data_IF_737315598927
#
_entry.id   IF_737315598927
#
_cell.length_a   1.000
_cell.length_b   1.000
_cell.length_c   1.000
_cell.angle_alpha   90.00
_cell.angle_beta   90.00
_cell.angle_gamma   90.00
#
_symmetry.space_group_name_H-M   'P 1'
#
loop_
_entity.id
_entity.type
_entity.pdbx_description
1 polymer ?
#
# COMPACT_ATOMS: atom_id res chain seq x y z
N UNK A 1 -11.27 22.07 -5.84
CA UNK A 1 -12.58 22.64 -7.14
C UNK A 1 -12.18 21.73 -8.25
N UNK A 2 -13.76 20.61 -8.28
CA UNK A 2 -13.54 19.33 -9.14
C UNK A 2 -13.19 19.47 -10.43
N UNK A 3 -12.46 19.45 -10.87
CA UNK A 3 -11.78 18.91 -12.41
C UNK A 3 -12.93 18.53 -13.50
N UNK A 4 -13.57 18.03 -12.65
CA UNK A 4 -14.76 16.71 -13.49
C UNK A 4 -16.13 17.87 -14.22
N UNK A 5 -16.19 19.27 -13.31
CA UNK A 5 -17.24 19.99 -13.44
C UNK A 5 -16.49 20.55 -14.76
N UNK A 6 -15.33 20.88 -14.59
CA UNK A 6 -14.65 22.07 -15.80
C UNK A 6 -14.62 20.88 -16.93
N UNK A 7 -14.00 19.61 -16.64
CA UNK A 7 -14.38 18.81 -17.45
C UNK A 7 -15.43 18.50 -18.29
N UNK A 8 -16.36 18.32 -17.60
CA UNK A 8 -17.85 18.29 -18.40
C UNK A 8 -18.38 19.41 -18.72
N UNK A 9 -18.31 20.36 -18.19
CA UNK A 9 -18.21 21.69 -19.22
C UNK A 9 -17.39 21.57 -20.70
N UNK A 10 -16.04 21.51 -20.66
CA UNK A 10 -15.38 21.73 -21.65
C UNK A 10 -15.56 20.67 -22.69
N UNK A 11 -16.29 19.07 -22.05
CA UNK A 11 -16.33 17.89 -22.56
C UNK A 11 -17.06 18.13 -23.81
N UNK A 12 -18.72 18.72 -23.30
CA UNK A 12 -19.72 18.99 -23.65
C UNK A 12 -20.08 19.77 -24.99
N UNK A 13 -18.99 21.12 -24.46
CA UNK A 13 -18.84 22.47 -25.22
C UNK A 13 -18.25 22.57 -26.18
N UNK A 14 -17.13 21.71 -26.03
CA UNK A 14 -16.18 22.62 -26.44
C UNK A 14 -15.80 21.03 -27.36
N UNK A 15 -14.72 20.43 -27.10
CA UNK A 15 -14.25 19.02 -27.26
C UNK A 15 -13.77 17.90 -26.60
N UNK A 16 -13.74 16.73 -26.70
CA UNK A 16 -13.07 15.58 -25.95
C UNK A 16 -11.66 16.17 -25.27
N UNK A 17 -10.75 15.85 -26.47
CA UNK A 17 -9.77 16.90 -26.59
C UNK A 17 -9.39 17.78 -25.82
N UNK A 18 -9.71 19.11 -25.43
CA UNK A 18 -9.69 20.15 -24.68
C UNK A 18 -10.01 19.65 -23.43
N UNK A 19 -10.87 19.15 -23.24
CA UNK A 19 -10.98 18.34 -21.68
C UNK A 19 -10.09 17.58 -20.58
N UNK A 20 -9.63 16.87 -21.95
CA UNK A 20 -8.52 16.06 -21.38
C UNK A 20 -7.18 17.03 -21.96
N UNK A 21 -6.95 18.01 -22.47
CA UNK A 21 -5.74 18.83 -21.67
C UNK A 21 -6.02 19.73 -20.60
N UNK A 22 -6.99 20.12 -19.95
CA UNK A 22 -7.24 20.89 -19.20
C UNK A 22 -7.38 20.10 -17.55
N UNK A 23 -7.55 18.49 -17.85
CA UNK A 23 -7.56 17.38 -16.86
C UNK A 23 -5.73 17.23 -16.63
N UNK A 24 -4.83 17.39 -17.33
CA UNK A 24 -3.80 17.01 -17.67
C UNK A 24 -2.99 18.19 -16.91
N UNK A 25 -3.30 19.48 -17.05
CA UNK A 25 -2.75 20.54 -16.96
C UNK A 25 -2.83 20.32 -15.02
N UNK A 26 -4.24 20.72 -14.72
CA UNK A 26 -4.82 20.73 -13.20
C UNK A 26 -4.57 19.66 -12.59
N UNK A 27 -3.66 18.46 -13.16
CA UNK A 27 -3.26 17.43 -12.51
C UNK A 27 -1.87 17.30 -12.00
N UNK A 28 -0.96 17.47 -13.20
CA UNK A 28 -0.11 17.06 -13.65
C UNK A 28 1.29 18.60 -13.55
N UNK A 29 0.55 19.74 -13.90
CA UNK A 29 1.19 21.07 -13.57
C UNK A 29 2.59 21.13 -12.60
N UNK A 30 3.77 21.36 -12.63
CA UNK A 30 4.11 22.10 -11.73
C UNK A 30 5.26 20.68 -10.81
N UNK A 31 4.39 18.84 -11.15
CA UNK A 31 4.94 18.07 -10.22
C UNK A 31 6.15 17.61 -10.61
N UNK A 32 7.11 17.17 -10.11
CA UNK A 32 7.88 15.88 -10.52
C UNK A 32 7.62 15.12 -11.25
N UNK A 33 8.27 14.58 -12.58
CA UNK A 33 8.22 13.55 -13.29
C UNK A 33 8.02 12.62 -12.47
N UNK A 34 9.28 12.18 -11.50
CA UNK A 34 9.72 11.02 -10.67
C UNK A 34 8.21 10.84 -10.18
N UNK A 35 7.84 11.75 -9.49
CA UNK A 35 6.49 11.96 -8.57
C UNK A 35 5.39 10.80 -9.38
N UNK A 36 5.28 11.49 -10.49
CA UNK A 36 4.55 11.04 -11.26
C UNK A 36 3.80 9.52 -11.73
N UNK A 37 5.43 9.03 -12.00
CA UNK A 37 5.95 7.86 -11.88
C UNK A 37 5.85 6.81 -11.10
N UNK A 38 5.86 7.35 -9.98
CA UNK A 38 5.85 6.70 -8.65
C UNK A 38 4.36 6.31 -8.22
N UNK A 39 3.52 7.39 -8.77
CA UNK A 39 2.26 7.13 -8.53
C UNK A 39 1.17 6.48 -9.24
N UNK A 40 1.77 6.42 -10.82
CA UNK A 40 1.39 5.39 -11.78
C UNK A 40 2.03 3.88 -11.15
N UNK A 41 3.21 3.63 -10.92
CA UNK A 41 3.86 2.37 -10.49
C UNK A 41 2.90 1.97 -9.14
N UNK A 42 2.32 2.62 -7.85
CA UNK A 42 2.37 2.12 -6.50
C UNK A 42 0.98 2.61 -6.23
N UNK A 43 0.48 3.35 -7.19
CA UNK A 43 -1.49 4.16 -6.42
C UNK A 43 -2.11 3.42 -7.41
N UNK A 44 -1.82 4.02 -8.60
CA UNK A 44 -3.04 3.49 -10.25
C UNK A 44 -3.25 2.42 -10.10
N UNK A 45 -2.63 0.87 -10.25
CA UNK A 45 -2.62 0.14 -10.51
C UNK A 45 -4.01 -0.67 -10.11
N UNK A 46 -4.01 -0.71 -8.39
CA UNK A 46 -5.18 -1.04 -7.97
C UNK A 46 -6.43 -0.61 -8.55
N UNK A 47 -6.67 0.68 -8.54
CA UNK A 47 -7.77 1.21 -9.24
C UNK A 47 -8.02 1.08 -10.82
N UNK A 48 -7.27 0.71 -11.10
CA UNK A 48 -6.77 0.57 -12.96
C UNK A 48 -7.92 -1.37 -12.86
N UNK A 49 -6.94 -2.25 -12.24
CA UNK A 49 -7.65 -3.75 -12.15
C UNK A 49 -8.70 -3.54 -11.81
N UNK A 50 -9.19 -2.60 -10.82
CA UNK A 50 -11.05 -3.28 -10.64
C UNK A 50 -11.72 -2.78 -11.85
N UNK A 51 -11.17 -1.76 -13.04
CA UNK A 51 -12.11 -1.46 -13.78
C UNK A 51 -12.11 -2.22 -15.45
N UNK A 52 -10.98 -3.54 -15.35
CA UNK A 52 -10.82 -4.58 -16.15
C UNK A 52 -12.02 -5.18 -16.70
N UNK A 53 -12.60 -4.92 -17.93
CA UNK A 53 -13.72 -5.87 -18.35
C UNK A 53 -13.23 -6.84 -19.02
N UNK A 54 -13.89 -8.02 -18.16
CA UNK A 54 -13.93 -9.30 -18.46
C UNK A 54 -13.96 -9.72 -19.62
N UNK A 55 -14.65 -9.44 -20.60
CA UNK A 55 -14.72 -10.28 -22.40
C UNK A 55 -13.35 -9.55 -22.97
N UNK A 56 -13.28 -7.92 -22.77
CA UNK A 56 -12.34 -7.39 -23.48
C UNK A 56 -11.06 -7.66 -22.92
N UNK A 57 -10.47 -8.46 -21.46
CA UNK A 57 -9.30 -9.14 -21.15
C UNK A 57 -9.15 -10.08 -21.92
N UNK A 58 -9.95 -11.27 -22.09
CA UNK A 58 -10.47 -12.22 -22.72
C UNK A 58 -9.54 -12.13 -23.86
N UNK A 59 -10.42 -10.99 -24.68
CA UNK A 59 -9.51 -10.95 -25.98
C UNK A 59 -8.34 -10.63 -26.22
N UNK A 60 -7.65 -9.42 -25.68
CA UNK A 60 -6.46 -8.87 -25.53
C UNK A 60 -5.49 -10.06 -24.99
N UNK A 61 -5.82 -10.76 -23.87
CA UNK A 61 -5.15 -11.77 -23.38
C UNK A 61 -4.71 -12.84 -24.61
N UNK A 62 -5.48 -13.13 -25.14
CA UNK A 62 -5.06 -14.33 -26.26
C UNK A 62 -4.33 -13.73 -27.78
N UNK A 63 -4.72 -12.67 -27.67
CA UNK A 63 -3.29 -12.39 -28.64
C UNK A 63 -1.69 -11.73 -28.51
N UNK A 64 -1.37 -12.79 -29.49
CA UNK A 64 0.49 -12.79 -29.33
C UNK A 64 0.82 -11.52 -29.49
N UNK A 65 0.38 -10.22 -30.41
CA UNK A 65 1.00 -8.94 -29.74
C UNK A 65 0.06 -8.22 -29.58
N UNK A 66 0.18 -7.18 -28.60
CA UNK A 66 -1.07 -6.62 -27.36
C UNK A 66 -0.28 -5.11 -27.52
N UNK A 67 -1.25 -4.29 -28.38
CA UNK A 67 -1.28 -2.42 -28.46
C UNK A 67 -2.05 -1.90 -27.86
N UNK A 68 -1.71 -0.87 -26.84
CA UNK A 68 -2.67 -0.45 -25.95
C UNK A 68 -3.01 1.16 -26.73
N UNK A 69 -3.66 1.72 -26.97
CA UNK A 69 -4.14 3.08 -27.48
C UNK A 69 -4.78 4.20 -26.32
N UNK A 70 -4.69 4.95 -25.65
CA UNK A 70 -5.22 5.87 -24.65
C UNK A 70 -4.74 7.15 -25.17
N UNK A 71 -6.25 7.89 -24.46
CA UNK A 71 -6.11 9.41 -24.14
C UNK A 71 -5.38 9.82 -22.72
N UNK A 72 -5.02 8.79 -22.33
CA UNK A 72 -4.26 9.09 -20.92
C UNK A 72 -2.95 9.04 -21.31
N UNK A 73 -2.37 10.08 -19.98
CA UNK A 73 -0.80 10.45 -20.63
C UNK A 73 -0.41 8.85 -20.21
N UNK A 74 0.82 8.67 -21.15
CA UNK A 74 1.50 7.33 -20.91
C UNK A 74 2.50 7.53 -19.39
N UNK A 75 2.99 7.92 -19.39
CA UNK A 75 3.31 7.84 -17.76
C UNK A 75 2.58 7.62 -17.19
N UNK A 76 1.26 7.35 -17.11
CA UNK A 76 0.92 7.18 -15.83
C UNK A 76 -0.32 5.98 -15.67
N UNK A 77 0.04 5.45 -17.44
CA UNK A 77 -0.49 3.65 -17.69
C UNK A 77 0.22 3.02 -18.35
N UNK A 78 1.44 3.42 -18.41
CA UNK A 78 2.50 2.52 -18.91
C UNK A 78 2.73 1.48 -18.35
N UNK A 79 2.90 2.18 -16.54
CA UNK A 79 3.49 0.41 -15.59
C UNK A 79 2.72 -0.64 -15.76
N UNK A 80 1.31 -0.46 -15.39
CA UNK A 80 -0.03 -0.82 -15.23
C UNK A 80 0.12 -1.77 -16.39
N UNK A 81 -0.31 -1.53 -17.51
CA UNK A 81 -0.18 -1.93 -18.80
C UNK A 81 0.82 -3.25 -19.60
N UNK A 82 2.06 -2.73 -19.10
CA UNK A 82 3.47 -3.50 -19.25
C UNK A 82 3.21 -4.61 -18.33
N UNK A 83 2.69 -3.74 -16.81
CA UNK A 83 3.74 -4.83 -15.83
C UNK A 83 2.42 -5.91 -15.62
N UNK A 84 1.25 -5.06 -15.84
CA UNK A 84 0.09 -6.06 -15.04
C UNK A 84 -0.76 -6.92 -16.45
N UNK A 85 -0.95 -6.30 -17.29
CA UNK A 85 -1.32 -6.82 -18.66
C UNK A 85 -0.47 -7.30 -19.49
N UNK A 86 0.31 -7.32 -19.20
CA UNK A 86 1.51 -7.83 -21.04
C UNK A 86 1.54 -6.84 -22.19
N UNK A 87 0.80 -5.42 -22.02
CA UNK A 87 1.16 -5.10 -23.21
C UNK A 87 2.76 -4.87 -24.22
N UNK A 88 2.78 -5.17 -25.29
CA UNK A 88 4.14 -5.11 -26.05
C UNK A 88 4.41 -3.40 -26.25
N UNK A 89 3.25 -2.70 -26.72
CA UNK A 89 3.48 -1.45 -27.31
C UNK A 89 2.29 -0.70 -26.28
N UNK A 90 2.56 0.55 -26.18
CA UNK A 90 1.62 1.69 -25.03
C UNK A 90 1.75 2.81 -26.30
N UNK A 91 0.89 3.17 -26.65
CA UNK A 91 0.83 4.38 -27.08
C UNK A 91 -0.23 5.41 -26.24
N UNK A 92 -0.01 6.75 -25.72
CA UNK A 92 -0.57 7.46 -24.86
C UNK A 92 -0.10 8.59 -25.45
N UNK A 93 -0.77 9.59 -24.65
CA UNK A 93 -0.98 11.22 -24.41
C UNK A 93 0.51 11.32 -24.33
N UNK A 94 1.53 12.33 -25.05
CA UNK A 94 2.56 12.79 -24.17
C UNK A 94 2.66 14.28 -23.79
N UNK A 95 3.51 14.44 -22.77
CA UNK A 95 2.93 15.23 -21.69
C UNK A 95 4.41 16.30 -21.94
N UNK A 96 4.07 17.19 -21.84
CA UNK A 96 5.86 18.42 -21.64
C UNK A 96 6.42 18.29 -20.78
N UNK A 97 7.49 18.41 -20.65
CA UNK A 97 8.54 18.60 -18.92
C UNK A 97 9.38 19.49 -19.44
N UNK A 98 9.41 20.22 -18.28
CA UNK A 98 10.78 20.96 -18.26
C UNK A 98 11.24 21.09 -16.86
N UNK A 99 12.91 21.01 -16.72
CA UNK A 99 13.95 20.37 -15.60
C UNK A 99 12.91 19.57 -14.61
N UNK A 100 12.97 18.34 -15.30
CA UNK A 100 12.21 17.40 -14.28
C UNK A 100 10.68 17.69 -13.70
N UNK A 101 10.48 18.40 -14.10
CA UNK A 101 8.80 18.35 -14.03
C UNK A 101 7.47 18.91 -14.94
N UNK A 102 6.63 18.20 -14.85
CA UNK A 102 5.56 18.29 -15.96
C UNK A 102 4.93 19.67 -15.79
N UNK A 103 5.03 20.03 -17.25
CA UNK A 103 4.00 21.40 -17.75
C UNK A 103 2.94 21.67 -17.78
N UNK A 104 2.17 20.50 -17.14
CA UNK A 104 0.80 20.08 -17.60
C UNK A 104 0.52 20.59 -19.26
N UNK A 105 0.81 20.94 -20.12
CA UNK A 105 0.76 20.85 -21.30
C UNK A 105 1.13 19.29 -22.06
N UNK A 106 0.39 19.20 -23.07
CA UNK A 106 0.33 17.78 -24.15
C UNK A 106 1.36 17.83 -25.41
N UNK A 107 2.33 17.24 -25.73
CA UNK A 107 2.88 18.07 -27.02
C UNK A 107 2.35 17.30 -27.93
N UNK A 108 3.09 17.73 -29.44
CA UNK A 108 2.19 17.41 -30.86
C UNK A 108 2.23 15.66 -30.51
N UNK A 109 1.52 14.92 -31.01
CA UNK A 109 0.32 15.66 -31.97
C UNK A 109 -1.23 15.88 -30.82
N UNK A 110 -0.96 16.14 -30.05
CA UNK A 110 -2.17 16.24 -29.21
C UNK A 110 -2.37 15.25 -28.31
N UNK A 111 -3.36 15.31 -27.33
CA UNK A 111 -4.34 14.44 -26.85
C UNK A 111 -4.60 13.24 -27.84
N UNK A 112 -4.17 11.34 -27.70
CA UNK A 112 -4.51 10.84 -28.28
C UNK A 112 -6.19 10.31 -28.57
N UNK A 113 -7.14 11.05 -29.18
CA UNK A 113 -8.56 10.65 -29.74
C UNK A 113 -8.63 10.98 -30.80
N UNK A 114 -9.31 10.27 -31.49
CA UNK A 114 -10.06 10.41 -32.57
C UNK A 114 -8.86 10.00 -34.07
N UNK A 115 -8.91 10.99 -34.98
CA UNK A 115 -7.73 10.45 -35.81
C UNK A 115 -6.36 10.69 -35.05
N UNK A 116 -5.78 11.46 -34.25
CA UNK A 116 -4.91 11.37 -33.40
C UNK A 116 -4.48 9.80 -33.40
N UNK A 117 -4.94 8.86 -32.36
CA UNK A 117 -5.00 7.54 -32.00
C UNK A 117 -4.77 6.78 -33.48
N UNK A 118 -5.19 7.10 -34.49
CA UNK A 118 -5.41 6.61 -35.74
C UNK A 118 -3.57 6.63 -36.63
N UNK A 119 -3.28 8.13 -36.63
CA UNK A 119 -1.74 8.54 -36.65
C UNK A 119 -0.96 7.54 -35.80
N UNK A 120 -1.00 7.69 -34.57
CA UNK A 120 0.21 7.33 -33.94
C UNK A 120 -0.35 5.61 -34.17
N UNK A 121 -1.27 5.06 -34.81
CA UNK A 121 -1.15 3.78 -34.87
C UNK A 121 -0.31 3.78 -36.39
N UNK A 122 -0.66 4.16 -37.19
CA UNK A 122 -0.41 4.00 -38.59
C UNK A 122 1.47 4.10 -38.28
N UNK A 123 2.37 4.88 -37.44
CA UNK A 123 3.37 5.22 -37.37
C UNK A 123 3.88 4.46 -36.79
N UNK A 124 3.01 3.94 -35.73
CA UNK A 124 3.83 2.64 -34.90
C UNK A 124 3.55 1.07 -35.76
N UNK A 125 3.15 0.87 -36.66
CA UNK A 125 2.81 -0.29 -37.18
C UNK A 125 3.07 -0.15 -39.37
N UNK A 126 3.22 1.14 -39.14
CA UNK A 126 3.85 1.21 -40.59
C UNK A 126 2.66 1.02 -41.63
N UNK A 127 3.12 -0.29 -42.85
CA UNK A 127 1.83 -0.96 -43.36
C UNK A 127 1.47 -1.91 -43.08
N UNK A 128 1.62 -2.42 -41.59
CA UNK A 128 1.55 -3.53 -41.13
C UNK A 128 -0.15 -3.48 -40.85
N UNK A 129 -0.93 -4.30 -41.05
CA UNK A 129 -2.41 -4.08 -40.41
C UNK A 129 -2.59 -4.75 -38.85
N UNK A 130 -3.42 -4.31 -38.08
CA UNK A 130 -3.66 -5.02 -36.70
C UNK A 130 -4.51 -5.91 -37.10
N UNK A 131 -5.09 -7.40 -36.46
CA UNK A 131 -6.11 -7.93 -36.50
C UNK A 131 -7.46 -7.13 -36.06
N UNK A 132 -6.98 -7.13 -34.87
CA UNK A 132 -8.39 -6.98 -34.15
C UNK A 132 -8.21 -5.11 -33.49
N UNK A 133 -9.17 -4.69 -33.84
CA UNK A 133 -9.12 -3.44 -32.99
C UNK A 133 -10.63 -3.57 -31.92
N UNK A 134 -10.24 -3.03 -30.38
CA UNK A 134 -11.23 -2.81 -29.47
C UNK A 134 -11.23 -1.47 -29.12
N UNK A 135 -12.77 -0.69 -29.56
CA UNK A 135 -12.84 0.79 -29.11
C UNK A 135 -14.42 0.65 -27.91
N UNK A 136 -14.55 1.72 -26.95
CA UNK A 136 -15.71 1.91 -26.45
C UNK A 136 -16.16 3.37 -27.02
N UNK A 137 -15.64 4.19 -27.92
CA UNK A 137 -16.38 5.52 -27.81
C UNK A 137 -16.71 5.60 -29.92
N UNK A 138 -17.17 5.95 -30.20
CA UNK A 138 -17.24 6.87 -31.60
C UNK A 138 -16.24 7.69 -32.23
N UNK A 139 -15.62 8.21 -31.21
CA UNK A 139 -14.02 8.91 -31.36
C UNK A 139 -12.58 7.71 -31.84
N UNK A 140 -13.24 6.18 -31.44
CA UNK A 140 -12.09 5.26 -31.56
C UNK A 140 -12.29 4.77 -33.27
N UNK A 141 -13.34 4.78 -33.91
CA UNK A 141 -13.56 4.44 -35.24
C UNK A 141 -12.46 4.87 -36.09
N UNK A 142 -11.81 5.72 -36.46
CA UNK A 142 -10.88 6.10 -37.15
C UNK A 142 -9.58 5.26 -36.71
N UNK A 143 -9.17 4.48 -35.43
CA UNK A 143 -7.96 3.57 -35.98
C UNK A 143 -8.52 2.48 -36.09
N UNK A 144 -9.64 2.06 -35.32
CA UNK A 144 -10.54 0.62 -35.63
C UNK A 144 -10.44 0.14 -37.21
N UNK A 145 -11.01 1.37 -38.06
CA UNK A 145 -10.96 1.73 -39.72
C UNK A 145 -9.28 0.96 -40.18
N UNK A 146 -8.07 0.98 -39.54
CA UNK A 146 -7.38 0.56 -39.55
C UNK A 146 -7.15 -0.81 -39.49
N UNK A 147 -7.37 -1.51 -38.49
CA UNK A 147 -7.86 -2.92 -38.55
C UNK A 147 -8.44 -3.47 -39.35
N UNK A 148 -8.17 -4.96 -39.29
CA UNK A 148 -8.82 -5.79 -40.29
C UNK A 148 -9.83 -6.17 -39.85
N UNK A 149 -10.53 -5.97 -38.30
CA UNK A 149 -11.96 -5.94 -37.45
C UNK A 149 -11.76 -5.35 -36.67
N UNK A 150 -12.91 -4.31 -36.57
CA UNK A 150 -13.23 -3.62 -35.18
C UNK A 150 -14.37 -3.86 -34.76
N UNK A 151 -14.24 -3.63 -33.47
CA UNK A 151 -15.17 -4.22 -32.81
C UNK A 151 -15.37 -2.99 -31.72
N UNK A 152 -16.50 -2.45 -31.27
CA UNK A 152 -17.07 -1.33 -30.42
C UNK A 152 -17.56 -2.20 -28.87
N UNK A 153 -16.90 -1.86 -28.29
CA UNK A 153 -17.49 -2.69 -26.59
C UNK A 153 -18.18 -1.60 -26.12
N UNK A 154 -19.49 -1.90 -26.25
CA UNK A 154 -20.55 -1.04 -25.50
C UNK A 154 -20.02 -0.83 -23.96
N UNK A 155 -20.66 0.08 -23.40
CA UNK A 155 -20.32 0.47 -21.90
C UNK A 155 -21.06 -0.24 -21.02
N UNK A 156 -20.75 -1.32 -20.50
CA UNK A 156 -22.16 -2.51 -19.66
C UNK A 156 -21.59 -1.86 -18.24
N UNK A 157 -22.38 -1.27 -17.49
CA UNK A 157 -22.39 -0.87 -15.96
C UNK A 157 -22.27 -1.75 -15.06
N UNK A 158 -22.86 -3.41 -15.41
CA UNK A 158 -23.15 -4.57 -14.62
C UNK A 158 -21.89 -5.43 -15.25
N UNK A 159 -20.85 -5.51 -16.08
CA UNK A 159 -19.88 -6.23 -16.25
C UNK A 159 -18.62 -6.46 -15.00
N UNK A 160 -18.56 -7.78 -14.34
CA UNK A 160 -17.76 -7.88 -13.55
C UNK A 160 -16.41 -7.66 -14.08
N UNK A 161 -15.56 -7.00 -13.03
CA UNK A 161 -14.14 -6.89 -13.49
C UNK A 161 -13.31 -8.28 -13.54
N UNK A 162 -12.41 -8.41 -13.93
CA UNK A 162 -11.40 -9.10 -14.03
C UNK A 162 -10.73 -9.51 -12.46
N UNK A 163 -10.88 -11.10 -12.13
CA UNK A 163 -9.97 -11.16 -11.07
C UNK A 163 -8.17 -10.78 -11.13
N UNK A 164 -7.81 -10.38 -9.57
CA UNK A 164 -6.60 -10.24 -10.35
C UNK A 164 -5.74 -11.53 -10.16
N UNK A 165 -6.26 -12.85 -10.00
CA UNK A 165 -5.62 -14.56 -10.43
C UNK A 165 -5.04 -14.74 -11.55
N UNK A 166 -6.25 -13.75 -13.00
CA UNK A 166 -6.09 -14.15 -14.02
C UNK A 166 -5.11 -13.01 -14.57
N UNK A 167 -4.15 -12.58 -14.10
CA UNK A 167 -3.10 -11.53 -14.72
C UNK A 167 -2.28 -11.78 -14.31
N UNK A 168 -1.23 -11.59 -15.22
CA UNK A 168 0.27 -11.85 -15.39
C UNK A 168 0.90 -11.91 -13.93
N UNK A 169 0.89 -10.90 -13.46
CA UNK A 169 1.11 -10.20 -12.14
C UNK A 169 0.04 -10.04 -10.90
N UNK A 170 -0.74 -11.31 -10.16
CA UNK A 170 -1.71 -11.65 -9.50
C UNK A 170 -2.02 -10.86 -8.93
N UNK A 171 -0.67 -10.35 -7.96
CA UNK A 171 -0.51 -9.71 -6.90
C UNK A 171 -0.25 -7.84 -6.86
N UNK A 172 -0.77 -7.18 -6.40
CA UNK A 172 -1.17 -5.90 -6.61
C UNK A 172 -0.64 -5.20 -5.28
N UNK A 173 0.72 -4.61 -4.80
CA UNK A 173 1.00 -3.55 -3.69
C UNK A 173 -0.07 -2.49 -4.12
N UNK A 174 -0.40 -1.56 -3.22
CA UNK A 174 -1.05 -0.24 -2.83
C UNK A 174 -0.40 0.35 -2.28
N UNK A 175 0.17 1.91 -2.40
CA UNK A 175 0.22 2.74 -1.47
C UNK A 175 0.06 4.28 -1.42
N UNK A 176 -1.24 4.15 -2.18
CA UNK A 176 -2.06 5.72 -1.71
C UNK A 176 -2.88 5.37 -0.29
N UNK A 177 -2.75 6.84 -0.15
CA UNK A 177 -3.30 7.33 1.16
C UNK A 177 -4.73 7.23 0.74
N UNK A 178 -5.79 7.14 -0.13
CA UNK A 178 -6.62 6.84 0.11
C UNK A 178 -7.42 5.47 -0.46
N UNK A 179 -8.82 5.23 0.65
CA UNK A 179 -9.56 3.97 0.50
C UNK A 179 -9.74 3.28 -0.40
N UNK A 180 -11.06 4.42 -0.83
CA UNK A 180 -11.41 4.24 -1.84
C UNK A 180 -11.45 5.14 -3.17
N UNK A 181 -11.63 4.75 -4.43
CA UNK A 181 -11.59 5.48 -5.71
C UNK A 181 -12.26 6.34 -5.44
N UNK A 182 -11.48 8.35 -5.66
CA UNK A 182 -12.19 9.22 -5.54
C UNK A 182 -13.17 9.55 -6.49
N UNK A 183 -14.22 9.74 -6.40
CA UNK A 183 -15.38 10.24 -6.90
C UNK A 183 -15.89 11.60 -6.95
N UNK A 184 -16.54 12.44 -7.77
CA UNK A 184 -16.58 13.65 -7.37
C UNK A 184 -17.19 14.28 -6.00
N UNK A 185 -18.63 13.51 -5.69
CA UNK A 185 -19.06 13.60 -4.43
C UNK A 185 -17.59 12.63 -3.20
N UNK A 186 -17.25 11.75 -3.50
CA UNK A 186 -16.60 11.06 -2.54
C UNK A 186 -14.99 12.12 -1.61
N UNK A 187 -14.77 12.50 -3.12
CA UNK A 187 -13.56 13.76 -2.96
C UNK A 187 -13.97 15.34 -2.45
N UNK A 188 -15.03 15.33 -2.68
CA UNK A 188 -15.60 16.35 -1.92
C UNK A 188 -15.69 16.45 -0.67
N UNK A 189 -16.39 15.34 0.15
CA UNK A 189 -16.62 14.73 1.18
C UNK A 189 -15.36 14.66 2.18
N UNK A 190 -14.42 14.12 1.56
CA UNK A 190 -13.03 14.04 1.88
C UNK A 190 -12.06 15.55 2.31
N UNK A 191 -12.40 16.06 1.02
CA UNK A 191 -11.96 17.36 0.99
C UNK A 191 -12.45 18.21 2.75
N UNK A 192 -13.38 18.01 2.42
CA UNK A 192 -14.44 18.62 3.61
C UNK A 192 -14.22 18.15 5.12
N UNK A 193 -14.19 16.96 5.01
CA UNK A 193 -13.58 16.17 6.50
C UNK A 193 -12.31 16.33 6.75
N UNK A 194 -11.20 16.71 6.01
CA UNK A 194 -9.80 16.70 6.62
C UNK A 194 -9.74 17.69 8.05
N UNK A 195 -10.29 18.85 8.00
CA UNK A 195 -9.57 19.57 9.34
C UNK A 195 -10.54 19.09 10.33
N UNK A 196 -11.83 18.54 9.87
CA UNK A 196 -12.15 17.68 11.58
C UNK A 196 -11.74 16.55 12.27
N UNK A 197 -11.30 15.35 10.93
CA UNK A 197 -10.66 14.51 11.19
C UNK A 197 -8.96 15.01 11.60
N UNK A 198 -8.59 15.88 11.03
CA UNK A 198 -7.38 16.49 12.04
C UNK A 198 -7.19 16.72 13.23
N UNK A 199 -8.00 17.29 13.64
CA UNK A 199 -8.17 17.77 15.07
C UNK A 199 -8.74 16.47 15.89
N UNK A 200 -9.50 15.63 15.23
CA UNK A 200 -10.17 14.40 16.06
C UNK A 200 -8.78 13.74 15.96
N UNK A 201 -8.10 13.47 15.15
CA UNK A 201 -6.73 12.74 14.98
C UNK A 201 -5.97 13.12 15.87
N UNK A 202 -5.67 14.40 16.05
CA UNK A 202 -4.95 14.67 17.60
C UNK A 202 -5.34 14.48 18.84
N UNK A 203 -7.02 14.95 18.96
CA UNK A 203 -7.33 14.43 20.10
C UNK A 203 -7.19 12.67 20.32
N UNK A 204 -7.29 11.79 19.79
CA UNK A 204 -7.04 10.52 19.70
C UNK A 204 -5.56 9.65 20.01
N UNK A 205 -4.66 10.73 19.71
CA UNK A 205 -3.10 10.80 19.65
C UNK A 205 -2.97 11.18 20.98
N UNK A 206 -3.07 12.61 21.52
CA UNK A 206 -2.95 12.35 22.73
C UNK A 206 -3.95 11.69 23.90
N UNK A 207 -4.86 11.24 23.72
CA UNK A 207 -5.51 10.47 24.24
C UNK A 207 -5.03 8.80 24.23
N UNK A 208 -4.33 8.43 22.96
CA UNK A 208 -3.69 7.34 23.23
C UNK A 208 -2.40 7.76 24.15
N UNK A 209 -1.52 8.58 24.21
CA UNK A 209 -0.17 8.89 24.46
C UNK A 209 -0.18 9.64 26.19
N UNK A 210 -1.05 10.23 26.76
CA UNK A 210 -1.27 10.62 27.62
C UNK A 210 -1.90 10.01 28.53
N UNK A 211 -2.74 9.17 28.25
CA UNK A 211 -3.68 8.31 29.47
C UNK A 211 -2.98 7.22 29.55
N UNK A 212 -2.94 6.45 31.39
CA UNK A 212 -2.57 5.18 31.41
C UNK A 212 -3.56 4.41 30.18
N UNK A 213 -2.75 3.18 30.05
CA UNK A 213 -2.92 1.98 29.30
C UNK A 213 -4.05 1.51 29.60
N UNK A 214 -4.72 1.06 30.30
CA UNK A 214 -5.81 0.81 31.07
C UNK A 214 -7.58 1.52 30.63
N UNK A 215 -6.79 2.92 30.72
CA UNK A 215 -8.02 4.41 30.18
C UNK A 215 -8.23 4.49 28.79
N UNK A 216 -6.92 4.12 28.33
CA UNK A 216 -6.63 4.04 26.41
C UNK A 216 -7.90 3.76 25.78
N UNK A 217 -8.06 2.02 26.28
CA UNK A 217 -9.46 1.79 25.87
C UNK A 217 -10.60 2.46 25.50
N UNK A 218 -10.95 2.81 26.53
CA UNK A 218 -12.23 3.80 27.09
C UNK A 218 -12.65 5.02 26.46
N UNK A 219 -11.24 5.56 26.40
CA UNK A 219 -10.75 7.11 25.52
C UNK A 219 -11.33 6.81 24.07
N UNK A 220 -10.55 5.51 23.80
CA UNK A 220 -10.75 5.32 22.07
C UNK A 220 -12.34 5.22 22.16
N UNK A 221 -12.84 4.03 22.71
CA UNK A 221 -14.40 4.02 22.70
C UNK A 221 -15.05 5.60 22.54
N UNK A 222 -15.26 6.33 23.25
CA UNK A 222 -15.57 7.38 23.50
C UNK A 222 -15.23 8.53 22.21
N UNK A 223 -14.09 8.52 21.67
CA UNK A 223 -13.81 9.36 20.53
C UNK A 223 -14.12 8.39 19.29
N UNK A 224 -14.73 7.54 19.21
CA UNK A 224 -15.17 6.72 18.24
C UNK A 224 -14.24 6.06 17.52
N UNK A 225 -13.03 5.61 18.60
CA UNK A 225 -12.65 4.29 17.55
C UNK A 225 -12.68 2.99 17.77
N UNK A 226 -12.92 1.98 17.39
CA UNK A 226 -13.46 1.17 18.04
C UNK A 226 -12.16 -0.46 17.82
N UNK A 227 -12.48 -0.93 19.32
CA UNK A 227 -11.33 -1.92 19.44
C UNK A 227 -11.85 -2.94 19.61
N UNK A 228 -11.57 -4.63 19.00
CA UNK A 228 -12.56 -5.48 19.10
C UNK A 228 -11.52 -6.33 19.82
N UNK A 229 -11.69 -6.94 20.72
CA UNK A 229 -10.60 -8.10 21.54
C UNK A 229 -11.36 -9.74 20.97
N UNK A 230 -10.90 -10.40 20.65
CA UNK A 230 -11.50 -11.75 20.60
C UNK A 230 -10.22 -12.88 20.77
N UNK A 231 -10.48 -14.28 21.72
CA UNK A 231 -9.92 -14.86 22.56
C UNK A 231 -9.29 -14.55 23.62
N UNK A 232 -8.40 -14.88 24.32
CA UNK A 232 -7.82 -15.10 25.76
C UNK A 232 -6.76 -14.39 25.28
N UNK A 233 -7.17 -13.04 26.03
CA UNK A 233 -5.17 -12.73 26.58
C UNK A 233 -4.54 -13.55 27.68
N UNK A 234 -2.90 -13.75 27.27
CA UNK A 234 -2.16 -14.42 28.30
C UNK A 234 -2.01 -13.36 29.81
N UNK A 235 -2.09 -14.36 30.59
CA UNK A 235 -1.97 -13.55 32.10
C UNK A 235 -0.29 -12.65 31.98
N UNK A 236 -0.38 -11.49 32.66
CA UNK A 236 1.44 -11.37 32.51
C UNK A 236 2.57 -12.05 33.09
N UNK A 237 3.45 -11.73 32.72
CA UNK A 237 4.32 -13.27 33.04
C UNK A 237 4.71 -12.39 34.69
N UNK A 238 4.96 -13.75 35.08
CA UNK A 238 4.90 -13.59 36.40
C UNK A 238 6.67 -13.18 36.90
N UNK A 239 7.64 -11.95 36.73
CA UNK A 239 8.83 -11.97 37.30
C UNK A 239 9.08 -12.84 38.40
N UNK A 240 8.81 -13.16 39.72
CA UNK A 240 8.62 -13.33 41.29
C UNK A 240 8.77 -15.28 40.75
N UNK A 241 8.64 -15.54 39.47
CA UNK A 241 9.01 -17.17 39.07
C UNK A 241 9.53 -17.68 38.54
N UNK A 242 10.78 -16.23 37.99
CA UNK A 242 11.52 -16.64 36.75
C UNK A 242 11.30 -16.83 35.52
N UNK A 243 10.05 -17.14 35.24
CA UNK A 243 8.75 -16.64 34.12
C UNK A 243 9.76 -15.76 33.02
N UNK A 244 10.16 -16.28 31.85
CA UNK A 244 10.68 -15.61 30.67
C UNK A 244 9.34 -14.97 29.97
N UNK A 245 9.44 -13.79 29.48
CA UNK A 245 8.04 -12.99 29.28
C UNK A 245 7.76 -13.50 27.96
N UNK A 246 5.81 -13.39 27.17
CA UNK A 246 5.40 -13.91 26.39
C UNK A 246 5.80 -13.03 24.80
N UNK A 247 6.44 -13.67 24.12
CA UNK A 247 6.64 -13.24 22.77
C UNK A 247 5.50 -12.79 21.70
N UNK A 248 4.79 -12.14 21.93
CA UNK A 248 3.77 -11.81 20.89
C UNK A 248 4.00 -11.73 19.24
N UNK A 249 3.48 -12.67 18.67
CA UNK A 249 3.91 -12.46 16.91
C UNK A 249 2.70 -12.03 16.36
N UNK A 250 2.75 -10.54 15.96
CA UNK A 250 1.61 -9.83 14.90
C UNK A 250 2.23 -10.12 13.74
N UNK A 251 0.64 -10.18 13.37
CA UNK A 251 0.46 -9.45 11.83
C UNK A 251 0.89 -8.00 11.70
N UNK A 252 1.43 -7.23 10.82
CA UNK A 252 1.82 -5.89 10.67
C UNK A 252 0.99 -5.07 9.98
N UNK A 253 0.01 -4.57 9.74
CA UNK A 253 -1.18 -3.32 9.41
C UNK A 253 -0.55 -2.08 9.26
N UNK A 254 0.18 -1.29 10.29
CA UNK A 254 0.38 -0.16 10.13
C UNK A 254 1.39 0.23 11.63
N UNK A 255 1.40 1.15 11.76
CA UNK A 255 2.83 1.34 12.88
C UNK A 255 2.10 1.36 14.31
N UNK A 256 0.69 1.10 13.90
CA UNK A 256 -0.32 1.33 15.39
C UNK A 256 -0.51 -0.16 16.01
N UNK A 257 -0.52 -1.30 15.38
CA UNK A 257 -0.36 -2.46 15.63
C UNK A 257 0.24 -3.01 17.36
N UNK A 258 1.21 -2.76 17.57
CA UNK A 258 1.36 -3.01 18.90
C UNK A 258 0.90 -1.73 19.97
N UNK A 259 0.65 -0.76 19.78
CA UNK A 259 0.02 -0.20 20.52
C UNK A 259 -1.60 -0.23 21.24
N UNK A 260 -2.24 -1.32 19.70
CA UNK A 260 -3.74 -1.95 19.64
C UNK A 260 -3.23 -2.81 20.62
N UNK A 261 -2.09 -4.12 20.39
CA UNK A 261 -2.26 -5.01 21.15
C UNK A 261 -2.30 -4.67 22.36
N UNK A 262 -1.00 -3.54 22.91
CA UNK A 262 -1.24 -3.03 24.32
C UNK A 262 -2.46 -2.50 24.96
N UNK A 263 -3.31 -2.07 24.09
CA UNK A 263 -4.66 -1.39 24.65
C UNK A 263 -5.33 -2.37 24.73
N UNK A 264 -5.62 -3.48 23.92
CA UNK A 264 -5.99 -4.86 24.40
C UNK A 264 -5.94 -5.55 25.17
N UNK A 265 -4.38 -5.34 25.44
CA UNK A 265 -3.66 -5.98 26.86
C UNK A 265 -4.25 -5.39 28.40
N UNK A 266 -4.67 -3.51 28.56
CA UNK A 266 -4.84 -2.78 29.53
C UNK A 266 -3.20 -2.22 29.76
N UNK A 267 -2.11 -2.86 29.44
CA UNK A 267 -0.86 -2.75 29.71
C UNK A 267 0.16 -2.74 28.65
N UNK A 268 1.24 -1.91 29.21
CA UNK A 268 2.06 -1.24 28.10
C UNK A 268 2.90 -2.79 27.74
N UNK A 269 3.13 -3.14 26.24
CA UNK A 269 3.99 -3.85 25.54
C UNK A 269 5.03 -3.54 24.95
N UNK A 270 6.23 -3.84 25.39
CA UNK A 270 7.50 -3.29 24.58
C UNK A 270 7.19 -3.93 23.05
N UNK A 271 7.96 -2.67 21.86
CA UNK A 271 7.72 -3.56 20.50
C UNK A 271 9.31 -2.80 19.94
N UNK A 272 9.52 -4.33 19.47
CA UNK A 272 10.76 -4.13 18.22
C UNK A 272 10.43 -3.67 17.12
N UNK A 273 10.98 -3.14 16.69
CA UNK A 273 11.13 -2.04 15.25
C UNK A 273 12.47 -2.16 14.43
N UNK A 274 12.25 -1.96 13.11
CA UNK A 274 13.70 -1.51 12.59
C UNK A 274 13.48 -0.09 12.01
N UNK A 275 12.72 0.77 12.23
CA UNK A 275 12.40 1.58 11.11
C UNK A 275 11.17 2.22 11.75
N UNK A 276 11.02 3.73 13.05
CA UNK A 276 10.08 4.41 13.24
C UNK A 276 10.84 5.61 13.45
N UNK A 277 9.68 6.66 13.12
CA UNK A 277 10.55 7.95 12.74
C UNK A 277 10.31 8.47 14.77
N UNK A 278 11.17 9.56 14.40
CA UNK A 278 11.51 10.68 15.98
C UNK A 278 10.05 10.90 16.32
N UNK A 279 9.23 11.20 15.72
CA UNK A 279 8.04 11.84 16.41
C UNK A 279 7.09 10.59 16.91
N UNK A 280 6.85 9.27 15.75
CA UNK A 280 6.37 8.43 16.46
C UNK A 280 6.75 7.76 17.49
N UNK A 281 8.70 7.95 17.73
CA UNK A 281 8.70 7.61 18.81
C UNK A 281 8.29 8.07 20.45
N UNK A 282 7.93 9.65 20.22
CA UNK A 282 7.77 10.80 20.84
C UNK A 282 6.42 10.59 21.18
N UNK A 283 5.63 10.31 20.30
CA UNK A 283 4.43 10.31 20.90
C UNK A 283 3.92 8.79 21.10
N UNK A 284 4.38 8.02 21.07
CA UNK A 284 4.60 6.55 21.25
C UNK A 284 4.12 6.26 22.71
N UNK A 285 2.76 5.40 23.26
CA UNK A 285 2.65 5.11 24.72
C UNK A 285 3.39 4.31 24.99
N UNK A 286 4.26 3.22 24.17
CA UNK A 286 4.82 2.20 24.47
C UNK A 286 6.43 2.19 23.99
N UNK A 287 7.23 1.91 24.92
CA UNK A 287 8.64 1.51 24.33
C UNK A 287 8.54 0.55 23.22
N UNK A 288 9.25 1.65 22.24
CA UNK A 288 9.66 0.85 20.96
C UNK A 288 11.09 0.74 21.20
N UNK A 289 11.69 -0.46 20.88
CA UNK A 289 13.50 -1.29 20.46
C UNK A 289 13.63 -1.21 19.43
N UNK A 290 14.70 -0.15 18.92
CA UNK A 290 15.04 -0.51 17.65
C UNK A 290 16.13 -1.45 17.11
N UNK A 291 15.97 -2.43 16.58
CA UNK A 291 17.02 -3.55 15.98
C UNK A 291 18.12 -2.94 14.28
N UNK A 292 19.01 -3.81 14.66
CA UNK A 292 20.31 -3.46 14.00
C UNK A 292 20.07 -3.77 13.09
N UNK A 293 19.47 -5.05 12.61
CA UNK A 293 19.80 -6.43 11.37
C UNK A 293 20.43 -6.71 10.99
N UNK A 294 21.24 -6.71 12.37
CA UNK A 294 22.29 -7.81 12.68
C UNK A 294 21.94 -9.09 13.70
N UNK A 295 21.96 -10.22 12.87
CA UNK A 295 21.35 -11.41 13.94
C UNK A 295 21.14 -11.50 14.88
N UNK A 296 22.35 -11.38 15.09
CA UNK A 296 23.23 -11.92 16.79
C UNK A 296 23.21 -10.96 17.24
N UNK A 297 23.22 -9.65 17.45
CA UNK A 297 22.87 -8.23 18.29
C UNK A 297 21.48 -8.29 18.68
N UNK A 298 20.45 -8.24 17.29
CA UNK A 298 19.26 -8.44 17.47
C UNK A 298 18.61 -9.70 18.57
N UNK A 299 19.24 -10.90 18.26
CA UNK A 299 19.00 -12.06 19.23
C UNK A 299 18.98 -11.80 20.92
N UNK A 300 20.61 -11.33 20.67
CA UNK A 300 21.00 -10.93 21.99
C UNK A 300 19.90 -9.81 22.63
N UNK A 301 19.64 -8.80 22.18
CA UNK A 301 18.78 -7.88 22.65
C UNK A 301 17.53 -8.17 22.68
N UNK A 302 16.55 -9.21 22.07
CA UNK A 302 15.15 -9.48 22.26
C UNK A 302 15.37 -10.52 23.33
N UNK A 303 16.53 -11.51 23.77
CA UNK A 303 16.17 -12.39 24.72
C UNK A 303 16.48 -11.64 26.02
N UNK A 304 17.57 -10.73 25.71
CA UNK A 304 17.37 -9.61 27.39
C UNK A 304 16.04 -8.91 27.69
N UNK A 305 15.41 -8.01 26.46
CA UNK A 305 14.10 -7.78 26.64
C UNK A 305 12.96 -8.98 27.60
N UNK A 306 12.71 -9.63 26.90
CA UNK A 306 12.15 -11.09 26.94
C UNK A 306 12.34 -11.61 29.15
N UNK A 307 13.55 -11.39 29.17
CA UNK A 307 13.84 -11.49 30.71
C UNK A 307 13.50 -10.72 31.33
N UNK A 308 13.01 -9.16 31.17
CA UNK A 308 12.49 -7.85 31.42
C UNK A 308 11.02 -8.06 31.21
N UNK A 309 10.13 -8.59 30.74
CA UNK A 309 8.84 -8.97 30.43
C UNK A 309 8.46 -9.48 28.88
N UNK A 310 7.15 -9.26 28.88
CA UNK A 310 6.27 -9.61 27.59
C UNK A 310 7.22 -8.73 26.46
N UNK A 311 7.03 -9.10 25.34
CA UNK A 311 7.66 -8.56 24.20
C UNK A 311 6.46 -8.04 22.71
N UNK A 312 6.46 -7.87 21.77
CA UNK A 312 5.65 -7.64 20.56
C UNK A 312 6.50 -7.74 19.68
N UNK A 313 6.80 -8.56 18.57
CA UNK A 313 7.25 -8.15 17.49
C UNK A 313 6.03 -8.56 15.91
N UNK A 314 6.20 -7.84 15.04
CA UNK A 314 5.82 -8.02 13.80
C UNK A 314 7.26 -8.75 12.44
N UNK A 315 6.83 -9.97 12.42
CA UNK A 315 7.58 -10.56 11.62
C UNK A 315 8.17 -10.50 10.04
N UNK A 316 7.27 -10.14 9.52
CA UNK A 316 6.93 -9.55 8.20
C UNK A 316 8.14 -8.27 8.06
N UNK A 317 8.37 -7.38 9.11
CA UNK A 317 9.55 -6.18 8.81
C UNK A 317 8.89 -4.99 8.23
N UNK A 318 7.54 -5.27 8.10
CA UNK A 318 7.45 -3.87 6.93
C UNK A 318 5.62 -4.64 7.31
N UNK A 319 4.76 -3.00 7.24
CA UNK A 319 3.41 -2.97 7.20
C UNK A 319 3.27 -3.53 5.95
N UNK A 320 1.41 -4.48 5.66
CA UNK A 320 0.94 -5.05 5.01
C UNK A 320 -0.24 -4.72 4.40
N UNK A 321 -0.99 -3.97 3.85
CA UNK A 321 -2.23 -3.77 3.80
C UNK A 321 -3.16 -4.36 3.12
N UNK A 322 -2.79 -4.98 1.64
CA UNK A 322 -3.02 -5.95 0.93
C UNK A 322 -3.99 -7.27 2.22
N UNK A 323 -4.72 -8.40 1.74
CA UNK A 323 -5.55 -9.22 2.42
C UNK A 323 -4.44 -10.48 2.11
N UNK A 324 -3.35 -10.02 2.45
CA UNK A 324 -2.32 -11.10 2.29
C UNK A 324 -0.79 -10.71 3.47
N UNK A 325 0.00 -12.40 3.92
CA UNK A 325 0.84 -12.13 4.68
C UNK A 325 1.84 -12.47 3.85
N UNK A 326 2.97 -11.06 4.27
CA UNK A 326 4.55 -11.57 3.57
C UNK A 326 4.74 -12.35 4.26
N UNK A 327 6.08 -13.10 3.99
CA UNK A 327 6.98 -14.14 4.28
C UNK A 327 7.67 -13.49 6.33
N UNK A 328 7.41 -14.75 6.68
CA UNK A 328 8.00 -14.11 8.59
C UNK A 328 9.17 -14.33 8.42
N UNK A 329 10.30 -13.65 9.45
CA UNK A 329 11.52 -13.99 9.96
C UNK A 329 11.73 -14.96 10.51
N UNK A 330 12.08 -15.86 10.11
CA UNK A 330 12.53 -17.12 11.40
C UNK A 330 13.07 -16.60 13.07
N UNK A 331 13.94 -16.12 12.76
CA UNK A 331 14.61 -15.11 13.84
C UNK A 331 13.78 -15.27 15.43
N UNK A 332 12.68 -14.75 15.55
CA UNK A 332 12.18 -15.53 16.58
C UNK A 332 11.60 -16.19 17.23
N UNK A 333 11.82 -17.31 16.21
CA UNK A 333 11.56 -18.44 16.80
C UNK A 333 12.31 -19.68 17.72
N UNK A 334 13.87 -18.94 17.27
CA UNK A 334 14.99 -19.45 17.95
C UNK A 334 15.47 -18.89 19.88
N UNK A 335 14.23 -18.00 20.14
CA UNK A 335 14.46 -17.02 20.89
C UNK A 335 13.77 -17.24 22.36
N UNK A 336 12.34 -17.64 22.09
CA UNK A 336 11.49 -18.19 23.47
C UNK A 336 10.92 -19.43 22.44
N UNK A 337 10.29 -20.11 23.59
CA UNK A 337 9.30 -20.88 22.89
C UNK A 337 7.58 -20.13 23.88
N UNK A 338 7.67 -19.29 24.34
CA UNK A 338 6.87 -18.29 25.01
C UNK A 338 5.82 -17.52 23.57
N UNK A 339 5.99 -18.71 22.59
CA UNK A 339 5.00 -17.79 21.86
C UNK A 339 3.77 -17.87 21.56
N UNK A 340 3.06 -16.65 21.21
CA UNK A 340 1.90 -16.23 21.28
C UNK A 340 1.50 -15.61 19.94
N UNK A 341 0.65 -16.17 18.83
CA UNK A 341 0.52 -15.26 17.73
C UNK A 341 -0.79 -14.49 17.61
N UNK A 342 -0.59 -13.25 17.10
CA UNK A 342 -1.66 -12.25 17.29
C UNK A 342 -2.24 -12.11 15.92
N UNK A 343 -3.40 -12.32 15.76
CA UNK A 343 -4.08 -11.75 14.13
C UNK A 343 -4.72 -10.67 14.33
N UNK A 344 -3.85 -9.40 13.86
CA UNK A 344 -4.23 -7.85 13.64
C UNK A 344 -4.84 -7.86 12.50
N UNK A 345 -5.91 -6.89 12.81
CA UNK A 345 -6.78 -6.45 11.34
C UNK A 345 -7.41 -4.90 11.74
N UNK A 346 -7.20 -4.56 10.98
CA UNK A 346 -7.65 -2.22 11.18
C UNK A 346 -8.52 -2.34 9.56
N UNK A 347 -9.49 -1.68 9.92
CA UNK A 347 -10.55 -0.94 9.20
C UNK A 347 -10.43 0.44 8.40
N UNK A 348 -10.43 1.37 7.78
CA UNK A 348 -10.42 2.60 7.59
C UNK A 348 -11.31 2.94 6.35
N UNK A 349 -11.78 3.55 6.24
CA UNK A 349 -13.16 4.40 5.36
C UNK A 349 -12.48 5.07 4.52
N UNK A 350 -11.80 6.10 5.10
CA UNK A 350 -11.22 7.06 4.08
C UNK A 350 -9.89 6.93 3.73
N UNK A 351 -8.79 6.67 4.68
CA UNK A 351 -7.93 7.13 4.71
C UNK A 351 -6.98 6.01 5.25
N UNK A 352 -5.66 5.20 4.37
CA UNK A 352 -4.88 4.56 5.02
C UNK A 352 -4.01 5.08 5.95
N UNK A 353 -4.09 4.10 6.78
CA UNK A 353 -2.99 4.69 8.26
C UNK A 353 -0.92 4.02 7.90
N UNK A 354 -0.92 3.55 6.69
CA UNK A 354 0.38 3.28 6.49
C UNK A 354 0.76 4.02 4.96
N UNK A 355 2.57 3.88 4.88
CA UNK A 355 2.64 3.99 3.41
C UNK A 355 3.92 3.42 3.80
N UNK A 356 4.81 3.09 1.90
CA UNK A 356 5.57 2.69 1.95
C UNK A 356 6.64 3.75 1.40
N UNK A 357 6.53 5.29 0.92
CA UNK A 357 6.97 6.11 -0.19
C UNK A 357 6.76 7.47 1.02
N UNK A 358 5.72 7.77 1.41
CA UNK A 358 5.50 8.99 2.41
C UNK A 358 6.24 9.54 3.53
N UNK A 359 6.20 10.34 4.55
CA UNK A 359 6.81 10.48 5.49
C UNK A 359 5.40 9.54 6.48
N UNK A 360 6.18 8.46 7.04
CA UNK A 360 5.48 7.69 8.00
C UNK A 360 5.59 8.34 9.67
N UNK A 361 5.77 9.29 10.01
CA UNK A 361 5.18 10.20 10.92
C UNK A 361 3.86 10.63 10.69
N UNK A 362 3.15 11.14 9.83
CA UNK A 362 2.10 11.31 9.51
C UNK A 362 0.94 9.83 9.54
N UNK A 363 1.55 8.55 9.37
CA UNK A 363 0.46 7.51 9.40
C UNK A 363 -0.37 7.22 10.74
N UNK A 364 0.18 7.33 12.03
CA UNK A 364 -0.94 7.73 12.65
C UNK A 364 -2.01 8.61 12.79
N UNK A 365 -1.81 9.91 11.91
CA UNK A 365 -2.73 10.88 11.76
C UNK A 365 -3.62 10.27 11.13
N UNK A 366 -3.22 9.58 9.57
CA UNK A 366 -4.11 9.03 8.79
C UNK A 366 -5.13 8.15 9.06
N UNK A 367 -4.38 7.23 10.33
CA UNK A 367 -5.25 6.30 10.67
C UNK A 367 -6.41 7.04 11.69
N UNK A 368 -6.28 8.03 12.57
CA UNK A 368 -6.57 8.32 13.26
C UNK A 368 -7.68 9.66 12.81
N UNK A 369 -7.41 9.95 11.69
CA UNK A 369 -8.29 11.04 10.65
C UNK A 369 -9.77 10.24 10.43
N UNK A 370 -9.88 9.10 10.06
CA UNK A 370 -11.03 8.09 9.87
C UNK A 370 -11.82 8.92 10.63
N UNK A 371 -13.24 8.52 9.94
CA UNK A 371 -14.13 8.84 11.04
C UNK A 371 -14.23 7.87 12.15
N UNK A 372 -14.66 6.45 11.55
CA UNK A 372 -14.48 5.55 12.88
C UNK A 372 -13.41 4.12 12.43
N UNK A 373 -12.11 4.85 12.60
CA UNK A 373 -11.09 3.46 12.57
C UNK A 373 -11.09 2.23 13.48
N UNK A 374 -11.44 0.96 12.93
CA UNK A 374 -11.56 -0.07 14.12
C UNK A 374 -10.06 -0.95 13.69
N UNK A 375 -9.70 -1.34 14.93
CA UNK A 375 -8.82 -2.49 14.95
C UNK A 375 -9.61 -3.44 15.51
N UNK A 376 -9.28 -5.19 15.17
CA UNK A 376 -9.98 -5.96 15.51
C UNK A 376 -8.41 -6.67 15.94
N UNK A 377 -7.98 -6.93 17.06
CA UNK A 377 -6.81 -7.83 17.46
C UNK A 377 -7.13 -9.35 18.23
N UNK A 378 -7.25 -10.51 17.68
CA UNK A 378 -7.34 -11.83 18.01
C UNK A 378 -6.15 -12.48 18.97
N UNK A 379 -6.37 -12.72 19.89
CA UNK A 379 -5.34 -13.85 20.63
C UNK A 379 -4.93 -14.75 20.58
N UNK A 380 -4.90 -15.86 19.62
CA UNK A 380 -4.13 -17.03 19.61
C UNK A 380 -3.57 -17.67 20.57
N UNK A 381 -3.80 -19.41 20.63
CA UNK A 381 -3.77 -20.09 21.81
C UNK A 381 -1.82 -20.09 21.96
N UNK A 382 -1.06 -20.14 22.80
CA UNK A 382 -0.02 -20.58 22.86
C UNK A 382 0.64 -21.49 22.10
N UNK A 383 2.17 -21.39 21.38
CA UNK A 383 2.42 -22.67 20.86
C UNK A 383 2.60 -23.88 21.82
N UNK A 384 2.26 -24.65 21.79
CA UNK A 384 2.69 -26.30 22.38
C UNK A 384 4.20 -26.59 21.92
N UNK A 385 4.62 -27.15 22.94
CA UNK A 385 6.17 -27.15 22.85
C UNK A 385 6.60 -27.96 21.50
N UNK A 386 6.04 -28.77 21.62
CA UNK A 386 6.25 -29.97 20.04
C UNK A 386 6.00 -28.97 18.50
N UNK A 387 5.90 -27.88 18.65
CA UNK A 387 5.74 -26.98 17.83
C UNK A 387 6.70 -25.86 18.01
N UNK A 388 7.81 -25.81 18.15
CA UNK A 388 8.63 -24.92 18.76
C UNK A 388 9.89 -25.31 18.59
N UNK A 389 11.00 -24.61 18.22
CA UNK A 389 12.55 -25.27 18.17
C UNK A 389 12.72 -25.89 19.30
N UNK A 390 12.45 -25.64 20.38
CA UNK A 390 13.07 -26.72 21.53
C UNK A 390 12.25 -28.40 21.37
N UNK A 391 10.90 -28.15 20.79
CA UNK A 391 10.30 -29.26 20.35
C UNK A 391 11.15 -30.14 19.38
N UNK A 392 12.35 -29.74 18.47
CA UNK A 392 12.76 -30.42 17.63
C UNK A 392 12.15 -30.00 15.68
N UNK A 393 11.61 -28.64 16.02
CA UNK A 393 11.14 -28.12 14.64
C UNK A 393 12.32 -27.08 14.26
N UNK A 394 12.51 -26.84 13.08
CA UNK A 394 13.37 -25.52 12.75
C UNK A 394 12.51 -24.36 12.71
N UNK A 395 13.49 -23.31 12.60
CA UNK A 395 12.86 -22.12 13.34
C UNK A 395 11.62 -21.45 11.23
N UNK A 396 12.24 -22.18 10.66
CA UNK A 396 11.57 -21.93 9.55
C UNK A 396 10.00 -22.30 9.52
N UNK A 397 9.86 -23.68 9.99
CA UNK A 397 8.63 -24.59 10.08
C UNK A 397 8.09 -23.69 11.13
N UNK A 398 8.40 -23.54 12.21
CA UNK A 398 7.76 -22.23 13.35
C UNK A 398 7.11 -21.32 13.10
N UNK A 399 8.01 -20.55 12.01
CA UNK A 399 7.80 -19.25 11.40
C UNK A 399 6.75 -19.19 10.49
N UNK A 400 6.37 -20.34 9.67
CA UNK A 400 5.68 -20.65 8.93
C UNK A 400 4.60 -21.24 9.37
N UNK A 401 4.27 -21.62 10.10
CA UNK A 401 3.48 -22.71 10.70
C UNK A 401 2.83 -21.04 11.48
N UNK A 402 3.38 -20.57 12.61
CA UNK A 402 2.52 -19.13 12.63
C UNK A 402 2.14 -18.32 11.86
N UNK A 403 2.88 -18.15 10.63
CA UNK A 403 1.87 -17.44 9.84
C UNK A 403 1.01 -17.83 8.88
N UNK A 404 0.74 -19.11 8.53
CA UNK A 404 -0.39 -20.24 8.22
C UNK A 404 -1.86 -19.99 9.18
N UNK A 405 -1.60 -19.91 10.66
CA UNK A 405 -2.64 -19.78 11.53
C UNK A 405 -3.26 -18.28 11.61
N UNK A 406 -1.83 -17.33 11.31
CA UNK A 406 -2.33 -16.31 11.48
C UNK A 406 -3.15 -15.48 9.93
N UNK A 407 -2.79 -16.24 9.14
CA UNK A 407 -3.43 -16.35 7.77
C UNK A 407 -4.75 -16.55 7.95
N UNK A 408 -5.19 -18.16 8.37
CA UNK A 408 -6.42 -18.23 8.72
C UNK A 408 -7.44 -17.98 9.21
N UNK A 409 -7.06 -17.40 10.45
CA UNK A 409 -7.66 -16.62 11.13
C UNK A 409 -8.10 -15.01 10.59
N UNK A 410 -7.19 -14.60 9.76
CA UNK A 410 -8.07 -13.60 9.30
C UNK A 410 -8.21 -13.72 7.79
N UNK A 411 -8.20 -15.05 7.66
CA UNK A 411 -9.19 -15.51 6.16
C UNK A 411 -7.99 -14.81 5.33
N UNK A 412 -6.42 -14.54 4.67
CA UNK A 412 -5.52 -14.06 3.82
C UNK A 412 -4.97 -15.22 3.49
N UNK A 413 -4.12 -15.05 2.40
CA UNK A 413 -3.18 -15.77 2.27
C UNK A 413 -1.49 -15.96 2.48
N UNK A 414 -1.05 -16.87 2.54
CA UNK A 414 0.03 -16.74 2.54
C UNK A 414 1.22 -16.47 1.39
N UNK A 415 2.09 -15.68 1.94
CA UNK A 415 3.02 -15.78 0.16
C UNK A 415 4.63 -15.77 1.09
N UNK A 416 5.47 -15.95 -0.20
CA UNK A 416 6.67 -15.91 0.02
C UNK A 416 7.54 -14.83 -0.31
N UNK A 417 6.65 -13.65 -0.78
CA UNK A 417 7.00 -12.07 -0.94
C UNK A 417 7.64 -11.47 0.59
N UNK A 418 8.52 -11.30 0.11
CA UNK A 418 9.72 -10.27 1.21
C UNK A 418 9.23 -8.85 1.63
N UNK A 419 9.40 -8.12 2.70
CA UNK A 419 9.82 -6.19 2.53
C UNK A 419 10.86 -5.93 0.99
N UNK A 420 12.02 -6.73 1.14
CA UNK A 420 12.14 -6.07 -0.49
C UNK A 420 11.30 -6.29 -1.86
N UNK A 421 10.74 -7.25 -2.19
CA UNK A 421 10.34 -7.62 -2.69
C UNK A 421 8.46 -6.22 -3.19
N UNK A 422 8.17 -6.04 -1.97
CA UNK A 422 7.32 -4.66 -2.05
C UNK A 422 7.64 -3.60 -2.17
N UNK A 423 8.62 -3.56 -1.34
CA UNK A 423 10.04 -2.16 -1.75
C UNK A 423 9.64 -2.13 -3.47
N UNK A 424 10.12 -3.11 -4.05
CA UNK A 424 10.95 -2.68 -5.35
C UNK A 424 9.34 -2.49 -5.99
N UNK A 425 8.20 -3.28 -6.02
CA UNK A 425 6.79 -2.81 -6.39
C UNK A 425 6.46 -1.79 -6.40
N UNK A 426 6.74 -0.93 -4.80
CA UNK A 426 6.23 0.38 -4.72
C UNK A 426 7.09 1.60 -4.79
N UNK A 427 8.35 1.39 -4.60
CA UNK A 427 9.42 2.03 -4.66
C UNK A 427 10.55 2.38 -5.28
N UNK A 428 10.84 1.22 -6.23
CA UNK A 428 11.85 0.54 -7.27
C UNK A 428 13.18 0.74 -6.55
N UNK A 429 12.82 0.37 -5.39
CA UNK A 429 14.34 0.47 -4.82
C UNK A 429 13.93 -1.05 -3.53
N UNK A 430 15.04 -1.55 -2.39
CA UNK A 430 14.98 -2.62 -1.81
C UNK A 430 14.17 -2.39 -0.23
N UNK A 431 14.24 -1.20 0.17
CA UNK A 431 14.02 -0.06 1.59
C UNK A 431 15.00 -0.51 1.80
N UNK A 432 16.09 -0.37 1.81
CA UNK A 432 17.02 -0.22 2.50
C UNK A 432 17.36 1.21 2.56
N UNK A 433 17.71 1.69 4.05
CA UNK A 433 17.91 3.31 4.39
C UNK A 433 19.60 3.09 3.83
N UNK A 434 20.07 3.73 2.90
CA UNK A 434 21.68 3.88 3.39
C UNK A 434 21.57 4.86 4.15
N UNK A 435 22.58 4.68 5.48
CA UNK A 435 23.09 6.36 6.63
C UNK A 435 23.80 7.15 5.37
N UNK A 436 23.20 8.00 5.39
CA UNK A 436 23.85 9.17 5.02
C UNK A 436 25.29 9.31 5.92
N UNK A 437 26.36 8.42 5.62
CA UNK A 437 27.65 8.41 6.24
C UNK A 437 28.05 10.11 5.93
N UNK A 438 27.70 10.88 6.89
CA UNK A 438 28.64 11.99 6.78
C UNK A 438 29.83 12.16 6.67
N UNK A 439 30.11 12.72 5.47
CA UNK A 439 31.52 12.83 4.87
C UNK A 439 31.87 13.95 6.06
N UNK A 440 32.75 13.51 6.91
CA UNK A 440 33.73 14.03 7.87
C UNK A 440 34.23 15.13 6.60
N UNK A 441 34.10 16.52 6.29
CA UNK A 441 35.00 17.80 5.57
C UNK A 441 36.13 17.43 6.76
N UNK A 442 37.04 16.55 5.95
CA UNK A 442 38.73 16.82 6.65
C UNK A 442 38.81 18.36 5.62
N UNK A 443 38.76 19.45 6.49
CA UNK A 443 39.84 20.79 6.64
C UNK A 443 40.54 20.07 6.26
N UNK A 444 41.05 20.37 4.57
CA UNK A 444 42.68 20.30 3.77
C UNK A 444 42.71 21.88 4.24
N UNK A 445 43.56 22.26 5.04
CA UNK A 445 44.48 23.65 5.12
C UNK A 445 45.46 23.01 5.04
N UNK A 446 45.87 23.76 3.96
CA UNK A 446 47.23 23.62 3.19
C UNK A 446 47.86 24.79 2.41
N UNK A 447 48.43 25.93 2.77
CA UNK A 447 49.20 26.49 2.54
C UNK A 447 48.61 27.76 1.18
#
# INVERSE_FOLDING_TARGET
MDGTLLRGLLYYFVSESAGIKVLIFATCAGMKVSDIESVARAVLPKFYSSDLHSESWRVFSSCGKRCVLTANPRIMVEAFLKDFLGADLVLGTEMSTYKGRATGFVLSPGVLVGKNKADALKKAFGEAQPEIGLGDRHTDAPFMALCKDGYIVPPKPAVKAVTTDKLPKPIIFHDGRLVQKPTPLTALLTILWIPIGFILACLRIAAGSLLPMPMVYYAFWALGVRVTIKGTPPPPAKKSIGQSGVLFICSHRTLLDPIFLSTALGRPIPAVTYSVSRLSEIISPIKTVRLSRDRATDASMIKKLLEEGDLAICPEGTTCREPFLLRFSALFAELTDQLVPVAVVNRMSMFHGTTARGWKGMDPFYFFMNPSPAYEVTFLNRLPQELTCTGGKSSHEVANYIQRVIAATLSYECTSFTRRDKYRALAGNDGTVVEKTKLQANKVMGC
#
